data_IF_789590798009
#
_entry.id   IF_789590798009
#
_cell.length_a   1.000
_cell.length_b   1.000
_cell.length_c   1.000
_cell.angle_alpha   90.00
_cell.angle_beta   90.00
_cell.angle_gamma   90.00
#
_symmetry.space_group_name_H-M   'P 1'
#
loop_
_entity.id
_entity.type
_entity.pdbx_description
1 polymer ?
#
# COMPACT_ATOMS: atom_id res chain seq x y z
N UNK A 1 27.86 -10.65 0.59
CA UNK A 1 26.88 -10.02 1.58
C UNK A 1 25.46 -9.31 0.69
N UNK A 2 26.41 -8.41 -0.17
CA UNK A 2 25.08 -7.71 -0.98
C UNK A 2 24.32 -8.53 -2.03
N UNK A 3 25.05 -9.18 -2.87
CA UNK A 3 24.34 -10.18 -3.91
C UNK A 3 23.32 -11.04 -3.61
N UNK A 4 23.97 -11.69 -2.74
CA UNK A 4 23.06 -13.01 -1.81
C UNK A 4 21.53 -12.18 -1.60
N UNK A 5 21.63 -11.34 -1.20
CA UNK A 5 20.53 -10.66 -0.36
C UNK A 5 19.91 -9.64 -1.50
N UNK A 6 20.48 -9.51 -2.83
CA UNK A 6 20.17 -9.26 -3.66
C UNK A 6 19.03 -10.55 -4.57
N UNK A 7 19.91 -11.05 -4.97
CA UNK A 7 18.92 -12.62 -5.53
C UNK A 7 18.10 -13.02 -4.36
N UNK A 8 17.62 -13.08 -3.46
CA UNK A 8 16.98 -13.76 -2.14
C UNK A 8 15.65 -12.02 -2.27
N UNK A 9 15.97 -10.93 -2.44
CA UNK A 9 14.93 -9.90 -2.79
C UNK A 9 14.24 -10.18 -3.52
N UNK A 10 14.94 -10.42 -5.14
CA UNK A 10 14.17 -10.89 -6.61
C UNK A 10 13.27 -11.84 -6.09
N UNK A 11 13.65 -13.37 -5.67
CA UNK A 11 13.21 -14.34 -5.92
C UNK A 11 11.84 -14.46 -4.56
N UNK A 12 12.22 -13.24 -3.56
CA UNK A 12 11.17 -13.24 -2.74
C UNK A 12 9.53 -12.54 -3.38
N UNK A 13 10.40 -11.66 -3.69
CA UNK A 13 9.63 -10.87 -4.83
C UNK A 13 8.34 -11.67 -6.10
N UNK A 14 9.46 -12.51 -6.68
CA UNK A 14 9.15 -13.23 -7.25
C UNK A 14 7.34 -14.61 -7.12
N UNK A 15 7.79 -14.34 -5.78
CA UNK A 15 6.83 -15.34 -5.33
C UNK A 15 5.43 -14.52 -5.09
N UNK A 16 5.63 -13.59 -4.38
CA UNK A 16 4.62 -12.74 -4.06
C UNK A 16 3.66 -12.26 -5.50
N UNK A 17 4.46 -11.74 -6.51
CA UNK A 17 4.17 -11.52 -8.27
C UNK A 17 3.08 -12.52 -8.51
N UNK A 18 3.74 -13.88 -8.42
CA UNK A 18 3.17 -15.36 -9.01
C UNK A 18 1.85 -15.31 -8.02
N UNK A 19 1.82 -15.41 -6.92
CA UNK A 19 0.38 -15.40 -5.98
C UNK A 19 -0.31 -14.38 -6.06
N UNK A 20 -0.16 -13.22 -6.75
CA UNK A 20 -0.87 -11.87 -7.23
C UNK A 20 -1.34 -11.44 -8.27
N UNK A 21 -0.71 -12.55 -9.22
CA UNK A 21 -0.99 -12.85 -10.58
C UNK A 21 -2.05 -14.21 -10.84
N UNK A 22 -1.80 -14.91 -10.06
CA UNK A 22 -2.96 -15.88 -9.87
C UNK A 22 -4.10 -15.66 -9.24
N UNK A 23 -4.36 -15.38 -8.60
CA UNK A 23 -5.90 -14.15 -7.90
C UNK A 23 -6.36 -13.36 -8.65
N UNK A 24 -5.46 -12.37 -9.50
CA UNK A 24 -6.03 -11.32 -10.59
C UNK A 24 -6.78 -12.45 -11.65
N UNK A 25 -5.80 -13.68 -12.02
CA UNK A 25 -6.46 -14.30 -13.35
C UNK A 25 -8.01 -15.16 -12.82
N UNK A 26 -7.91 -15.68 -11.24
CA UNK A 26 -9.10 -15.95 -11.03
C UNK A 26 -10.27 -14.93 -10.83
N UNK A 27 -9.93 -14.01 -10.27
CA UNK A 27 -10.41 -13.44 -9.25
C UNK A 27 -11.66 -11.70 -10.04
N UNK A 28 -10.41 -11.41 -11.10
CA UNK A 28 -10.50 -10.21 -12.07
C UNK A 28 -11.15 -10.93 -13.25
N UNK A 29 -12.57 -10.26 -14.11
CA UNK A 29 -13.14 -10.50 -15.47
C UNK A 29 -13.24 -9.13 -16.62
N UNK A 30 -12.42 -8.27 -15.56
CA UNK A 30 -12.24 -6.87 -16.51
C UNK A 30 -10.53 -6.45 -15.94
N UNK A 31 -10.26 -5.39 -16.87
CA UNK A 31 -9.14 -4.25 -16.18
C UNK A 31 -8.25 -5.24 -15.95
N UNK A 32 -7.67 -6.14 -16.12
CA UNK A 32 -6.25 -7.10 -15.63
C UNK A 32 -4.65 -6.49 -16.24
N UNK A 33 -5.28 -5.55 -16.87
CA UNK A 33 -4.23 -4.16 -17.12
C UNK A 33 -3.54 -3.93 -15.35
N UNK A 34 -4.91 -3.17 -14.92
CA UNK A 34 -4.45 -3.32 -13.39
C UNK A 34 -3.37 -3.28 -12.84
N UNK A 35 -3.19 -5.06 -12.68
CA UNK A 35 -2.01 -5.82 -12.51
C UNK A 35 -0.92 -5.46 -12.81
N UNK A 36 -1.11 -5.99 -14.20
CA UNK A 36 0.30 -6.38 -15.16
C UNK A 36 1.03 -4.82 -15.54
N UNK A 37 0.19 -3.73 -15.13
CA UNK A 37 1.05 -2.18 -15.63
C UNK A 37 1.18 -1.56 -14.35
N UNK A 38 0.30 -1.88 -13.32
CA UNK A 38 0.30 -0.77 -12.45
C UNK A 38 0.67 -1.48 -11.47
N UNK A 39 0.08 -2.28 -10.75
CA UNK A 39 0.57 -2.99 -9.48
C UNK A 39 2.20 -3.47 -9.77
N UNK A 40 2.31 -3.86 -10.67
CA UNK A 40 3.54 -4.85 -10.99
C UNK A 40 4.61 -3.62 -11.21
N UNK A 41 4.19 -2.19 -11.83
CA UNK A 41 5.29 -1.30 -11.50
C UNK A 41 5.28 -0.31 -10.04
N UNK A 42 4.11 -0.19 -9.80
CA UNK A 42 4.23 0.03 -7.92
C UNK A 42 5.81 -0.77 -7.00
N UNK A 43 5.40 -2.04 -7.32
CA UNK A 43 6.27 -3.01 -6.63
C UNK A 43 7.30 -2.96 -6.99
N UNK A 44 7.83 -2.60 -8.25
CA UNK A 44 8.96 -3.03 -8.91
C UNK A 44 10.13 -1.42 -8.68
N UNK A 45 9.04 -0.14 -8.39
CA UNK A 45 9.62 1.16 -7.54
C UNK A 45 10.34 1.38 -6.62
N UNK A 46 9.09 0.19 -5.57
CA UNK A 46 9.26 0.52 -3.66
C UNK A 46 9.21 -1.35 -3.51
N UNK A 47 10.73 -1.61 -3.80
CA UNK A 47 11.26 -3.28 -2.94
C UNK A 47 10.74 -3.47 -2.16
N UNK A 48 10.90 -2.56 -1.03
CA UNK A 48 10.22 -2.74 0.41
C UNK A 48 8.92 -1.98 0.91
N UNK A 49 7.91 -1.99 0.37
CA UNK A 49 6.80 -1.54 0.45
C UNK A 49 5.90 -2.66 0.89
N UNK A 50 5.51 -2.02 2.45
CA UNK A 50 3.90 -2.48 2.80
C UNK A 50 2.31 -1.73 2.45
N UNK A 51 1.70 -2.73 2.44
CA UNK A 51 0.35 -2.56 1.25
C UNK A 51 -0.58 -3.32 1.96
N UNK A 52 -1.91 -3.01 1.81
CA UNK A 52 -2.92 -3.32 1.75
C UNK A 52 -3.67 -3.26 0.26
N UNK A 53 -3.42 -4.51 -0.61
CA UNK A 53 -3.78 -4.54 -1.62
C UNK A 53 -5.22 -5.24 -1.63
N UNK A 54 -6.08 -4.54 -2.84
CA UNK A 54 -7.72 -4.87 -2.50
C UNK A 54 -7.90 -5.24 -3.92
N UNK A 55 -8.84 -6.55 -3.95
CA UNK A 55 -9.04 -7.00 -5.39
C UNK A 55 -10.59 -6.88 -5.50
N UNK A 56 -11.11 -6.40 -6.61
CA UNK A 56 -12.60 -6.84 -7.29
C UNK A 56 -12.63 -6.94 -8.49
N UNK A 57 -13.71 -7.58 -9.11
CA UNK A 57 -13.69 -7.99 -10.33
C UNK A 57 -13.62 -7.68 -11.53
N UNK A 58 -13.35 -5.71 -11.59
CA UNK A 58 -13.41 -4.73 -12.14
C UNK A 58 -11.98 -4.29 -12.06
N UNK A 59 -11.43 -4.90 -10.99
CA UNK A 59 -9.45 -3.71 -10.81
C UNK A 59 -8.86 -4.19 -9.21
N UNK A 60 -7.74 -3.37 -9.42
CA UNK A 60 -7.07 -3.57 -8.21
C UNK A 60 -7.01 -2.01 -7.66
N UNK A 61 -6.59 -2.00 -6.00
CA UNK A 61 -6.30 -0.81 -5.39
C UNK A 61 -5.31 -1.31 -4.57
N UNK A 62 -4.69 -0.44 -4.20
CA UNK A 62 -3.16 -0.62 -3.32
C UNK A 62 -3.24 0.76 -2.28
N UNK A 63 -2.92 0.35 -1.24
CA UNK A 63 -3.21 1.59 0.48
C UNK A 63 -1.94 1.15 0.74
N UNK A 64 -1.08 2.46 1.11
CA UNK A 64 0.48 1.51 1.27
C UNK A 64 0.24 2.47 2.96
N UNK A 65 1.08 1.55 3.59
CA UNK A 65 1.72 1.38 5.13
C UNK A 65 3.12 2.31 4.80
N UNK A 66 2.55 3.87 4.92
CA UNK A 66 3.57 4.55 4.42
C UNK A 66 4.94 4.98 5.96
N UNK A 67 5.88 5.41 5.71
CA UNK A 67 6.87 5.93 6.33
C UNK A 67 7.07 7.37 6.00
N UNK A 68 7.59 7.76 7.09
CA UNK A 68 7.60 9.22 7.41
C UNK A 68 8.28 10.06 6.40
N UNK A 69 9.20 9.28 5.73
CA UNK A 69 10.31 9.62 4.93
C UNK A 69 9.98 9.74 3.45
N UNK A 70 9.03 8.93 3.22
CA UNK A 70 8.55 8.85 2.03
C UNK A 70 7.38 9.30 1.26
N UNK A 71 7.13 10.40 2.53
CA UNK A 71 5.77 11.61 2.74
C UNK A 71 6.30 12.73 2.47
N UNK A 72 5.76 14.07 2.12
CA UNK A 72 6.16 15.52 1.85
C UNK A 72 6.41 15.83 3.38
N UNK A 73 7.42 16.97 3.23
CA UNK A 73 7.79 17.55 4.80
C UNK A 73 6.30 18.57 5.24
N UNK A 74 6.53 18.56 6.49
CA UNK A 74 5.29 19.46 7.62
C UNK A 74 5.21 20.57 6.85
N UNK A 75 3.85 21.13 6.06
CA UNK A 75 3.02 22.04 5.23
C UNK A 75 3.87 21.97 3.92
N UNK A 76 4.11 20.92 3.26
CA UNK A 76 4.55 20.80 2.12
C UNK A 76 3.53 20.01 1.41
N UNK A 77 3.00 21.15 0.44
CA UNK A 77 1.85 20.60 -0.69
C UNK A 77 2.21 19.76 -1.90
N UNK A 78 2.55 18.83 -2.32
CA UNK A 78 2.99 18.17 -3.63
C UNK A 78 1.55 17.61 -4.51
N UNK A 79 1.97 17.44 -5.51
CA UNK A 79 0.70 17.42 -6.74
C UNK A 79 0.49 15.78 -6.53
N UNK A 80 -0.89 15.27 -6.35
CA UNK A 80 -1.66 14.22 -6.23
C UNK A 80 -2.91 14.39 -6.86
N UNK A 81 -2.80 13.20 -7.95
CA UNK A 81 -3.69 12.87 -8.38
C UNK A 81 -4.46 14.28 -9.68
N UNK A 82 -5.17 14.94 -9.46
CA UNK A 82 -5.99 16.55 -9.59
C UNK A 82 -5.83 17.37 -9.11
N UNK A 83 -5.12 17.45 -8.00
CA UNK A 83 -4.79 18.69 -7.41
C UNK A 83 -3.25 18.44 -6.85
N UNK A 84 -3.37 19.39 -5.23
CA UNK A 84 -2.07 19.09 -4.62
C UNK A 84 -2.80 18.23 -3.45
N UNK A 85 -1.63 17.91 -2.30
CA UNK A 85 -2.30 17.49 -1.67
C UNK A 85 -1.22 17.40 0.01
N UNK A 86 -0.84 17.58 1.13
CA UNK A 86 -0.26 17.23 2.22
C UNK A 86 -0.36 16.01 2.97
N UNK A 87 1.14 15.54 3.45
CA UNK A 87 1.05 14.17 3.92
C UNK A 87 0.09 13.72 4.71
N UNK A 88 -0.75 14.32 5.50
CA UNK A 88 -1.76 14.50 6.31
C UNK A 88 -3.12 14.50 5.53
N UNK A 89 -3.47 15.11 4.19
CA UNK A 89 -4.69 14.93 3.32
C UNK A 89 -4.31 13.37 2.42
N UNK A 90 -3.30 13.14 2.39
CA UNK A 90 -2.71 11.93 1.81
C UNK A 90 -2.62 10.41 2.55
N UNK A 91 -2.69 10.48 3.74
CA UNK A 91 -2.91 9.33 4.93
C UNK A 91 -4.57 9.44 5.29
N UNK A 92 -4.41 10.27 5.42
CA UNK A 92 -6.22 10.77 6.12
C UNK A 92 -7.43 9.79 4.88
N UNK A 93 -6.55 10.94 3.35
CA UNK A 93 -7.62 10.33 2.34
C UNK A 93 -7.32 8.70 2.05
N UNK A 94 -6.60 7.95 2.18
CA UNK A 94 -6.51 7.03 1.89
C UNK A 94 -7.23 6.14 2.98
N UNK A 95 -6.74 6.73 4.82
CA UNK A 95 -8.08 6.01 5.64
C UNK A 95 -9.47 5.79 5.38
N UNK A 96 -9.81 7.00 4.98
CA UNK A 96 -11.00 7.47 4.73
C UNK A 96 -11.82 6.75 3.84
N UNK A 97 -10.59 6.66 2.36
CA UNK A 97 -11.38 5.73 1.45
C UNK A 97 -11.71 4.01 1.63
N UNK A 98 -10.26 3.53 2.65
CA UNK A 98 -10.93 1.88 3.08
C UNK A 98 -11.93 2.11 4.14
N UNK A 99 -12.40 2.51 4.53
CA UNK A 99 -13.38 3.33 5.98
C UNK A 99 -15.05 2.94 4.99
N UNK A 100 -14.65 4.10 3.91
CA UNK A 100 -15.70 4.29 3.15
C UNK A 100 -16.33 3.69 1.46
N UNK A 101 -15.10 2.95 0.96
CA UNK A 101 -15.89 3.04 -0.53
C UNK A 101 -15.74 1.18 -0.90
N UNK A 102 -14.83 0.65 0.12
CA UNK A 102 -14.63 -0.53 -0.09
C UNK A 102 -15.49 -1.38 0.56
N UNK A 103 -16.34 -2.42 -0.05
CA UNK A 103 -17.62 -3.45 0.32
C UNK A 103 -16.69 -4.84 0.80
N UNK A 104 -16.71 -5.67 1.96
CA UNK A 104 -16.32 -6.97 1.69
C UNK A 104 -17.38 -8.06 1.04
N UNK A 105 -18.32 -7.95 0.42
CA UNK A 105 -18.89 -8.53 -0.63
C UNK A 105 -18.66 -8.72 -1.72
N UNK A 106 -17.94 -7.73 -2.14
CA UNK A 106 -17.53 -8.16 -3.41
C UNK A 106 -15.95 -7.17 -3.93
N UNK A 107 -15.40 -6.92 -2.54
CA UNK A 107 -13.58 -6.82 -2.68
C UNK A 107 -13.28 -8.15 -0.94
N UNK A 108 -11.87 -8.68 -1.88
CA UNK A 108 -10.91 -9.40 -1.40
C UNK A 108 -9.81 -8.03 -0.81
N UNK A 109 -9.44 -8.18 0.21
CA UNK A 109 -8.56 -7.76 0.95
C UNK A 109 -7.19 -8.36 1.60
N UNK A 110 -6.01 -8.03 0.89
CA UNK A 110 -4.68 -8.51 1.31
C UNK A 110 -3.53 -8.38 2.04
N UNK A 111 -2.81 -8.47 3.17
CA UNK A 111 -1.86 -7.24 3.09
C UNK A 111 -0.71 -8.27 3.21
N UNK A 112 0.06 -6.84 2.10
CA UNK A 112 1.21 -7.71 1.61
C UNK A 112 2.36 -7.12 2.04
N UNK A 113 3.35 -7.53 2.82
CA UNK A 113 5.04 -6.80 2.48
C UNK A 113 6.19 -7.33 2.03
N UNK A 114 6.49 -6.18 1.18
CA UNK A 114 7.16 -7.12 0.05
C UNK A 114 8.78 -7.53 0.51
N UNK A 115 9.22 -6.88 2.08
CA UNK A 115 10.44 -6.75 2.16
C UNK A 115 10.71 -8.30 3.50
N UNK A 116 9.42 -8.39 3.73
CA UNK A 116 9.32 -9.69 4.74
C UNK A 116 8.73 -10.18 4.01
N UNK A 117 8.24 -10.69 2.41
CA UNK A 117 7.85 -11.89 1.79
C UNK A 117 5.92 -12.26 2.95
N UNK A 118 5.34 -11.48 2.93
CA UNK A 118 3.96 -11.89 3.70
C UNK A 118 3.05 -11.65 2.52
N UNK A 119 2.09 -12.31 2.63
CA UNK A 119 1.20 -12.50 1.17
C UNK A 119 0.15 -12.90 2.29
N UNK A 120 -1.23 -12.18 2.52
CA UNK A 120 -2.22 -12.88 3.84
C UNK A 120 -3.52 -12.52 3.62
N UNK A 121 -4.44 -13.07 3.15
CA UNK A 121 -5.66 -12.47 2.83
C UNK A 121 -6.03 -11.82 4.39
N UNK A 122 -6.95 -11.06 4.61
CA UNK A 122 -7.07 -10.16 5.49
C UNK A 122 -8.78 -9.54 5.70
N UNK A 123 -9.72 -9.92 6.54
CA UNK A 123 -10.72 -9.04 6.75
C UNK A 123 -10.37 -7.37 6.35
N UNK A 124 -11.60 -6.87 5.83
CA UNK A 124 -11.74 -5.43 5.70
C UNK A 124 -11.38 -4.52 7.11
N UNK A 125 -12.12 -5.41 8.35
CA UNK A 125 -11.59 -4.65 8.95
C UNK A 125 -10.07 -4.78 10.04
N UNK A 126 -9.78 -5.68 9.48
CA UNK A 126 -8.10 -5.93 9.94
C UNK A 126 -7.03 -5.22 9.27
N UNK A 127 -7.82 -4.78 8.04
CA UNK A 127 -7.17 -3.89 7.10
C UNK A 127 -7.56 -2.33 7.38
N UNK A 128 -8.98 -1.92 8.22
CA UNK A 128 -9.15 -0.51 8.50
C UNK A 128 -8.00 -0.76 10.03
N UNK A 129 -8.04 -1.58 10.85
CA UNK A 129 -7.21 -1.57 12.12
C UNK A 129 -5.72 -1.42 11.70
N UNK A 130 -4.75 -2.01 10.60
CA UNK A 130 -3.69 -1.95 10.29
C UNK A 130 -3.65 -0.41 10.17
N UNK A 131 -4.31 0.15 8.46
CA UNK A 131 -4.14 1.69 8.21
C UNK A 131 -4.16 2.24 9.35
N UNK A 132 -4.94 2.06 9.96
CA UNK A 132 -5.26 2.98 11.26
C UNK A 132 -3.98 3.45 12.77
N UNK A 133 -3.25 1.67 12.80
CA UNK A 133 -2.21 1.96 13.68
C UNK A 133 -0.87 2.91 13.31
N UNK A 134 -0.85 2.72 11.72
CA UNK A 134 0.08 3.27 10.88
C UNK A 134 -0.66 4.68 10.60
N UNK A 135 -1.86 5.24 10.12
CA UNK A 135 -1.86 6.23 10.72
C UNK A 135 -1.50 7.22 12.20
N UNK A 136 -1.88 6.67 13.38
CA UNK A 136 -1.50 6.94 14.37
C UNK A 136 -0.11 7.30 14.59
N UNK A 137 0.73 6.06 13.93
CA UNK A 137 2.52 6.45 14.01
C UNK A 137 2.89 7.45 13.70
N UNK A 138 2.68 7.64 12.05
CA UNK A 138 2.66 8.74 11.22
C UNK A 138 1.95 10.05 12.15
N UNK A 139 1.38 10.18 12.75
CA UNK A 139 0.71 11.72 13.40
C UNK A 139 1.76 11.99 14.68
N UNK A 140 1.94 10.89 15.62
CA UNK A 140 2.77 10.97 16.39
C UNK A 140 3.91 11.62 16.31
N UNK A 141 4.64 10.65 15.40
CA UNK A 141 5.98 11.19 14.70
C UNK A 141 5.98 12.37 14.19
N UNK A 142 5.25 13.25 13.84
CA UNK A 142 4.84 14.21 13.18
C UNK A 142 4.37 15.56 14.22
N UNK A 143 4.00 14.89 15.56
CA UNK A 143 3.87 15.47 16.56
C UNK A 143 5.24 16.10 17.41
N UNK A 144 6.11 15.09 17.50
CA UNK A 144 7.38 14.93 17.91
C UNK A 144 8.82 16.06 17.15
N UNK A 145 8.63 15.84 15.71
CA UNK A 145 8.98 16.75 14.78
C UNK A 145 8.60 18.43 14.85
N UNK A 146 7.43 18.64 15.19
CA UNK A 146 6.99 20.12 15.43
C UNK A 146 7.41 20.06 16.73
N UNK A 147 7.63 19.33 17.42
CA UNK A 147 8.16 20.02 18.99
C UNK A 147 9.62 20.17 19.16
N UNK A 148 10.33 19.43 18.34
CA UNK A 148 11.91 19.34 18.22
C UNK A 148 12.08 20.46 17.65
N UNK A 149 11.62 21.16 16.65
CA UNK A 149 11.62 22.31 15.75
C UNK A 149 11.04 23.99 16.80
N UNK A 150 10.78 23.88 17.90
CA UNK A 150 10.02 24.84 18.83
C UNK A 150 10.92 25.09 19.67
#
# INVERSE_FOLDING_TARGET
MEEEDRELSMFRRKKIYLTMKMIVNISMTAYQTDFTIHDTAFMNKNPDAEFIWIVRASGTHMMRMWKSCELPKAGEAVRYIFSTATREEIVDGELAAIKNEFNPEWHDFYHVDLSRNIFRKISKSDAIKKLESNVKKLKTLWEQEGRAAS
#
